data_IF_484429561192
#
_entry.id   IF_484429561192
#
_cell.length_a   1.000
_cell.length_b   1.000
_cell.length_c   1.000
_cell.angle_alpha   90.00
_cell.angle_beta   90.00
_cell.angle_gamma   90.00
#
_symmetry.space_group_name_H-M   'P 1'
#
loop_
_entity.id
_entity.type
_entity.pdbx_description
1 polymer ?
#
# COMPACT_ATOMS: atom_id res chain seq x y z
N UNK A 1 -2.82 -14.56 -3.67
CA UNK A 1 -3.03 -14.22 -2.18
C UNK A 1 -1.02 -13.15 -1.85
N UNK A 2 -1.34 -12.72 -1.58
CA UNK A 2 0.19 -11.54 -1.66
C UNK A 2 0.85 -12.01 -0.74
N UNK A 3 2.32 -12.38 -1.15
CA UNK A 3 3.64 -13.04 -0.05
C UNK A 3 4.27 -12.08 -0.31
N UNK A 4 4.32 -11.82 0.98
CA UNK A 4 5.66 -10.93 1.39
C UNK A 4 6.57 -11.42 1.75
N UNK A 5 7.43 -11.38 1.23
CA UNK A 5 9.09 -11.65 2.15
C UNK A 5 10.05 -10.55 2.18
N UNK A 6 10.44 -10.73 3.42
CA UNK A 6 11.97 -9.80 4.15
C UNK A 6 13.06 -10.68 4.38
N UNK A 7 14.12 -10.23 3.97
CA UNK A 7 15.22 -11.38 4.22
C UNK A 7 16.37 -9.90 4.82
N UNK A 8 17.06 -10.05 5.76
CA UNK A 8 17.77 -9.45 6.35
C UNK A 8 18.91 -10.08 6.47
N UNK A 9 19.83 -9.91 7.34
CA UNK A 9 20.84 -10.28 7.64
C UNK A 9 20.83 -10.85 9.23
N UNK A 10 20.22 -12.14 9.20
CA UNK A 10 19.97 -13.27 10.09
C UNK A 10 18.66 -13.71 10.35
N UNK A 11 17.79 -12.75 9.44
CA UNK A 11 16.28 -12.93 9.74
C UNK A 11 15.33 -13.33 8.22
N UNK A 12 14.90 -13.96 8.06
CA UNK A 12 13.97 -14.27 6.74
C UNK A 12 12.64 -14.15 7.30
N UNK A 13 11.41 -13.15 6.48
CA UNK A 13 9.87 -13.62 7.36
C UNK A 13 9.42 -13.40 5.70
N UNK A 14 8.21 -14.27 5.76
CA UNK A 14 7.45 -14.21 5.06
C UNK A 14 5.85 -14.33 5.66
N UNK A 15 5.22 -13.11 5.40
CA UNK A 15 3.88 -12.52 5.55
C UNK A 15 2.94 -12.80 4.17
N UNK A 16 2.01 -14.12 4.56
CA UNK A 16 1.33 -14.07 3.81
C UNK A 16 -0.37 -12.82 4.09
N UNK A 17 -0.17 -11.83 3.10
CA UNK A 17 -1.02 -10.93 3.25
C UNK A 17 -2.65 -11.57 2.31
N UNK A 18 -3.53 -12.03 3.08
CA UNK A 18 -4.93 -12.36 2.11
C UNK A 18 -5.30 -10.55 1.60
N UNK A 19 -5.91 -10.85 0.45
CA UNK A 19 -6.86 -9.69 0.40
C UNK A 19 -8.13 -9.60 0.45
N UNK A 20 -8.23 -9.82 1.61
CA UNK A 20 -9.14 -8.93 3.15
C UNK A 20 -8.60 -7.75 3.51
N UNK A 21 -7.38 -7.67 3.56
CA UNK A 21 -6.45 -6.72 4.58
C UNK A 21 -6.33 -5.91 3.15
N UNK A 22 -6.24 -5.51 1.90
CA UNK A 22 -6.74 -5.02 0.94
C UNK A 22 -7.65 -4.20 1.04
N UNK A 23 -9.36 -5.04 1.14
CA UNK A 23 -10.08 -4.49 1.14
C UNK A 23 -10.83 -4.44 2.25
N UNK A 24 -9.97 -4.37 3.15
CA UNK A 24 -10.67 -3.16 4.66
C UNK A 24 -9.66 -1.90 4.81
N UNK A 25 -8.36 -1.89 3.39
CA UNK A 25 -7.31 -0.76 3.33
C UNK A 25 -8.83 0.22 2.17
N UNK A 26 -8.67 -0.59 1.19
CA UNK A 26 -9.37 0.13 0.61
C UNK A 26 -11.29 0.80 1.38
N UNK A 27 -11.14 0.04 2.22
CA UNK A 27 -12.88 0.40 2.37
C UNK A 27 -12.50 1.57 3.34
N UNK A 28 -11.21 1.38 4.12
CA UNK A 28 -10.50 3.22 5.06
C UNK A 28 -10.03 3.97 3.86
N UNK A 29 -9.46 3.58 3.14
CA UNK A 29 -9.09 5.11 2.27
C UNK A 29 -10.02 5.42 1.55
N UNK A 30 -11.24 4.91 0.56
CA UNK A 30 -12.41 5.33 0.52
C UNK A 30 -13.45 6.38 1.05
N UNK A 31 -13.07 6.39 2.68
CA UNK A 31 -13.81 6.83 3.42
C UNK A 31 -13.87 8.23 3.72
N UNK A 32 -14.68 8.84 3.48
CA UNK A 32 -14.90 10.75 3.71
C UNK A 32 -14.33 11.42 5.59
N UNK A 33 -13.92 10.54 6.17
CA UNK A 33 -13.69 10.69 7.16
C UNK A 33 -12.20 10.74 7.45
N UNK A 34 -11.22 9.68 7.08
CA UNK A 34 -9.76 9.40 6.78
C UNK A 34 -9.26 10.60 5.73
N UNK A 35 -10.22 10.80 4.38
CA UNK A 35 -10.17 11.69 3.67
C UNK A 35 -9.88 13.04 3.75
N UNK A 36 -10.96 13.39 5.23
CA UNK A 36 -11.01 15.00 5.35
C UNK A 36 -9.66 14.91 6.17
N UNK A 37 -9.65 14.02 7.22
CA UNK A 37 -7.86 13.59 8.39
C UNK A 37 -7.47 14.22 8.02
N UNK A 38 -6.80 13.01 6.70
CA UNK A 38 -5.21 13.19 5.94
C UNK A 38 -5.34 14.59 4.95
N UNK A 39 -6.24 15.17 4.82
CA UNK A 39 -6.10 16.35 3.77
C UNK A 39 -5.58 17.44 5.00
N UNK A 40 -6.59 17.71 6.42
CA UNK A 40 -6.09 18.24 7.88
C UNK A 40 -5.11 18.07 8.12
N UNK A 41 -4.41 16.92 7.97
CA UNK A 41 -2.73 16.48 8.97
C UNK A 41 -1.86 16.95 7.85
N UNK A 42 -2.03 16.78 6.45
CA UNK A 42 -1.12 16.97 5.21
C UNK A 42 -1.33 18.52 5.17
N UNK A 43 -2.38 19.30 5.41
CA UNK A 43 -1.76 20.68 5.56
C UNK A 43 -1.40 21.01 6.54
N UNK A 44 -1.37 20.43 7.75
CA UNK A 44 -0.80 21.03 8.83
C UNK A 44 0.75 20.18 8.79
N UNK A 45 0.90 19.68 8.34
CA UNK A 45 2.31 19.31 7.68
C UNK A 45 3.13 20.10 6.92
N UNK A 46 2.55 20.31 6.17
CA UNK A 46 3.28 21.34 4.98
C UNK A 46 2.49 22.53 4.96
N UNK A 47 2.94 23.24 5.84
CA UNK A 47 2.17 24.58 6.51
C UNK A 47 3.98 25.29 6.26
N UNK A 48 4.79 24.11 6.58
CA UNK A 48 6.42 25.05 6.53
C UNK A 48 6.82 25.23 5.08
N UNK A 49 6.41 24.67 4.05
CA UNK A 49 6.88 24.09 2.79
C UNK A 49 5.69 24.53 1.78
N UNK A 50 4.93 25.28 1.69
CA UNK A 50 3.84 26.24 0.82
C UNK A 50 3.45 25.17 -0.23
N UNK A 51 3.63 24.05 -0.23
CA UNK A 51 3.02 22.93 -1.57
C UNK A 51 1.60 22.27 -0.78
N UNK A 52 0.54 22.79 -1.30
CA UNK A 52 -0.89 22.55 -1.43
C UNK A 52 -0.50 20.83 -2.21
N UNK A 53 -0.52 19.97 -1.31
CA UNK A 53 -1.04 18.81 -1.92
C UNK A 53 -2.26 18.74 -1.54
N UNK A 54 -2.91 17.85 -2.03
CA UNK A 54 -4.56 17.30 -1.83
C UNK A 54 -4.30 16.20 -2.03
N UNK A 55 -4.85 14.92 -1.45
CA UNK A 55 -4.92 13.83 -1.58
C UNK A 55 -6.63 13.45 -2.42
N UNK A 56 -6.36 13.11 -3.59
CA UNK A 56 -8.05 12.78 -4.25
C UNK A 56 -8.52 11.85 -3.73
N UNK A 57 -9.98 12.15 -3.92
CA UNK A 57 -10.85 11.13 -3.30
C UNK A 57 -10.77 9.56 -3.96
N UNK A 58 -10.58 8.92 -3.46
CA UNK A 58 -10.31 7.39 -4.30
C UNK A 58 -11.55 6.59 -3.96
N UNK A 59 -12.80 5.88 -5.37
CA UNK A 59 -13.37 5.66 -5.76
C UNK A 59 -13.47 3.83 -5.67
N UNK A 60 -13.86 3.41 -4.40
CA UNK A 60 -14.20 2.32 -3.62
C UNK A 60 -14.28 1.40 -5.20
N UNK A 61 -15.01 1.59 -5.95
CA UNK A 61 -15.44 0.91 -6.87
C UNK A 61 -14.15 0.26 -7.93
N UNK A 62 -13.56 1.24 -8.82
CA UNK A 62 -12.33 1.41 -9.50
C UNK A 62 -11.13 0.75 -8.96
N UNK A 63 -10.78 0.98 -7.17
CA UNK A 63 -10.04 0.29 -6.82
C UNK A 63 -10.61 -0.98 -6.38
N UNK A 64 -11.98 -1.47 -6.55
CA UNK A 64 -12.07 -2.85 -6.03
C UNK A 64 -11.59 -3.65 -7.65
N UNK A 65 -11.71 -3.17 -8.50
CA UNK A 65 -11.61 -3.57 -10.61
C UNK A 65 -10.28 -4.05 -10.06
N UNK A 66 -8.94 -3.04 -9.96
CA UNK A 66 -7.62 -2.86 -9.67
C UNK A 66 -7.69 -4.48 -8.70
N UNK A 67 -8.17 -4.72 -7.26
CA UNK A 67 -7.83 -5.83 -6.67
C UNK A 67 -8.47 -7.13 -7.54
N UNK A 68 -9.52 -7.10 -8.28
CA UNK A 68 -10.07 -7.91 -9.02
C UNK A 68 -8.63 -8.46 -9.77
N UNK A 69 -8.34 -7.82 -10.52
CA UNK A 69 -7.01 -7.62 -11.66
C UNK A 69 -5.80 -8.55 -11.15
N UNK A 70 -6.04 -8.21 -9.60
CA UNK A 70 -4.48 -8.30 -8.81
C UNK A 70 -5.01 -9.84 -8.90
N UNK A 71 -6.35 -10.53 -8.47
CA UNK A 71 -5.93 -11.61 -7.83
C UNK A 71 -6.32 -12.45 -9.11
N UNK A 72 -6.48 -12.29 -10.45
CA UNK A 72 -6.37 -13.11 -11.71
C UNK A 72 -4.79 -13.31 -11.88
N UNK A 73 -4.08 -13.00 -11.59
CA UNK A 73 -2.41 -12.50 -12.01
C UNK A 73 -2.03 -13.12 -10.98
N UNK A 74 -1.33 -14.58 -10.51
CA UNK A 74 -1.23 -14.96 -9.75
C UNK A 74 0.32 -15.75 -9.86
N UNK A 75 1.54 -14.99 -8.93
CA UNK A 75 2.60 -14.99 -9.06
C UNK A 75 3.66 -14.32 -9.41
N UNK A 76 2.93 -12.40 -10.10
CA UNK A 76 3.46 -12.11 -10.73
C UNK A 76 4.14 -11.31 -9.08
N UNK A 77 5.32 -11.18 -10.05
CA UNK A 77 6.71 -9.64 -9.03
C UNK A 77 5.92 -8.48 -9.26
N UNK A 78 6.02 -7.73 -7.94
CA UNK A 78 5.60 -6.32 -8.04
C UNK A 78 6.59 -5.60 -7.78
N UNK A 79 7.62 -6.11 -6.11
CA UNK A 79 8.64 -5.51 -6.10
C UNK A 79 9.72 -6.48 -6.04
N UNK A 80 11.05 -6.06 -6.03
CA UNK A 80 12.18 -6.70 -6.07
C UNK A 80 13.14 -5.78 -5.52
N UNK A 81 13.69 -5.56 -4.37
CA UNK A 81 14.38 -4.43 -4.05
C UNK A 81 15.45 -4.78 -3.32
N UNK A 82 16.23 -4.27 -3.25
CA UNK A 82 17.40 -4.79 -2.23
C UNK A 82 18.12 -3.05 -1.29
N UNK A 83 18.05 -3.26 -0.32
CA UNK A 83 18.83 -2.22 0.08
C UNK A 83 20.40 -2.01 0.19
N UNK A 84 20.81 -0.77 0.71
CA UNK A 84 22.36 -0.67 0.85
C UNK A 84 22.91 -1.76 2.00
N UNK A 85 21.92 -1.88 2.79
CA UNK A 85 22.26 -2.76 4.58
C UNK A 85 22.07 -4.29 3.94
N UNK A 86 21.56 -4.51 2.99
CA UNK A 86 21.77 -6.28 2.40
C UNK A 86 19.97 -6.79 2.48
N UNK A 87 19.16 -6.03 3.04
CA UNK A 87 18.01 -6.26 2.85
C UNK A 87 16.88 -6.53 1.56
N UNK A 88 16.87 -7.39 1.35
CA UNK A 88 16.28 -7.76 0.21
C UNK A 88 14.33 -7.81 1.13
N UNK A 89 13.59 -7.22 0.11
CA UNK A 89 12.09 -6.82 0.15
C UNK A 89 11.38 -7.75 -1.38
N UNK A 90 10.61 -8.98 -0.99
CA UNK A 90 10.20 -9.23 -2.38
C UNK A 90 8.25 -9.37 -1.95
N UNK A 91 8.43 -8.78 -3.01
CA UNK A 91 6.66 -8.86 -2.94
C UNK A 91 5.77 -9.56 -4.33
N UNK A 92 4.82 -10.77 -4.00
CA UNK A 92 4.47 -11.33 -5.12
C UNK A 92 3.05 -11.74 -4.42
N UNK A 93 2.04 -11.73 -6.01
CA UNK A 93 1.01 -11.93 -5.83
C UNK A 93 0.32 -13.36 -5.66
#
# INVERSE_FOLDING_TARGET
MISVKVKTEGIRFSIPVPYLFINLGILLLSSEFLHKQMNKWIKESMKEKEMTFTIPQLDKKELGKIVKELKSHRGLEIVDVQAKDGTEVFIRL
#
